data_IF_404117147382
#
_entry.id   IF_404117147382
#
_cell.length_a   1.000
_cell.length_b   1.000
_cell.length_c   1.000
_cell.angle_alpha   90.00
_cell.angle_beta   90.00
_cell.angle_gamma   90.00
#
_symmetry.space_group_name_H-M   'P 1'
#
loop_
_entity.id
_entity.type
_entity.pdbx_description
1 polymer ?
#
# COMPACT_ATOMS: atom_id res chain seq x y z
N UNK A 1 -8.83 -11.35 -34.95
CA UNK A 1 -8.12 -10.04 -34.25
C UNK A 1 -9.53 -9.86 -33.17
N UNK A 2 -9.42 -9.91 -31.85
CA UNK A 2 -10.55 -9.31 -31.09
C UNK A 2 -9.56 -8.13 -30.05
N UNK A 3 -9.88 -7.50 -30.17
CA UNK A 3 -9.26 -6.29 -29.08
C UNK A 3 -10.46 -6.14 -27.78
N UNK A 4 -10.37 -6.65 -26.74
CA UNK A 4 -11.40 -6.06 -25.52
C UNK A 4 -10.92 -5.32 -24.63
N UNK A 5 -11.35 -4.41 -24.55
CA UNK A 5 -10.56 -2.91 -23.62
C UNK A 5 -10.82 -3.39 -22.04
N UNK A 6 -9.90 -2.82 -21.41
CA UNK A 6 -10.14 -2.58 -20.04
C UNK A 6 -10.33 -2.19 -19.23
N UNK A 7 -11.47 -2.02 -18.35
CA UNK A 7 -12.42 -1.46 -17.76
C UNK A 7 -11.35 -1.06 -15.89
N UNK A 8 -11.01 -0.10 -16.30
CA UNK A 8 -10.87 0.92 -15.01
C UNK A 8 -11.73 1.13 -14.13
N UNK A 9 -11.61 0.28 -13.08
CA UNK A 9 -12.25 0.45 -11.79
C UNK A 9 -12.05 1.56 -10.68
N UNK A 10 -12.66 2.62 -10.28
CA UNK A 10 -12.33 3.60 -9.46
C UNK A 10 -13.25 3.01 -8.23
N UNK A 11 -12.47 2.30 -7.09
CA UNK A 11 -12.97 1.98 -5.96
C UNK A 11 -12.80 3.44 -5.61
N UNK A 12 -14.01 4.13 -5.48
CA UNK A 12 -14.37 5.09 -4.31
C UNK A 12 -15.13 4.36 -3.01
N UNK A 13 -14.35 4.40 -1.92
CA UNK A 13 -15.08 3.96 -0.66
C UNK A 13 -16.01 4.83 0.05
N UNK A 14 -17.44 4.37 0.40
CA UNK A 14 -18.10 5.10 0.79
C UNK A 14 -17.81 6.25 2.39
N UNK A 15 -16.38 6.08 2.40
CA UNK A 15 -16.42 6.95 3.76
C UNK A 15 -15.89 8.54 3.40
N UNK A 16 -15.42 8.66 2.12
CA UNK A 16 -14.45 10.30 1.91
C UNK A 16 -15.80 10.62 1.04
N UNK A 17 -16.84 10.84 0.99
CA UNK A 17 -17.38 11.57 0.54
C UNK A 17 -17.78 12.99 1.45
N UNK A 18 -17.64 13.14 2.69
CA UNK A 18 -18.17 14.22 3.00
C UNK A 18 -17.45 15.79 3.73
N UNK A 19 -15.86 15.33 2.98
CA UNK A 19 -14.78 16.49 2.98
C UNK A 19 -14.54 17.51 1.38
N UNK A 20 -15.44 17.36 0.46
CA UNK A 20 -15.31 18.05 -0.73
C UNK A 20 -16.35 18.69 -1.36
N UNK A 21 -16.54 19.35 -0.69
CA UNK A 21 -17.76 20.62 -1.19
C UNK A 21 -17.44 20.69 -2.83
N UNK A 22 -18.47 19.89 -3.69
CA UNK A 22 -18.95 19.71 -5.14
C UNK A 22 -19.34 18.63 -5.47
N UNK A 23 -20.63 18.02 -4.91
CA UNK A 23 -21.47 16.76 -5.36
C UNK A 23 -22.09 17.83 -6.76
N UNK A 24 -22.12 18.84 -7.05
CA UNK A 24 -22.88 19.29 -8.41
C UNK A 24 -22.17 18.78 -9.63
N UNK A 25 -20.40 19.05 -9.77
CA UNK A 25 -20.04 18.50 -10.95
C UNK A 25 -20.25 17.24 -11.10
N UNK A 26 -19.76 16.23 -10.57
CA UNK A 26 -20.00 14.78 -10.40
C UNK A 26 -20.93 14.47 -11.14
N UNK A 27 -22.49 15.26 -10.96
CA UNK A 27 -23.49 14.45 -11.76
C UNK A 27 -23.61 15.39 -13.42
N UNK A 28 -22.40 16.20 -13.92
CA UNK A 28 -22.57 16.73 -14.92
C UNK A 28 -21.69 15.96 -15.89
N UNK A 29 -20.72 15.36 -15.20
CA UNK A 29 -19.68 14.58 -15.91
C UNK A 29 -20.23 13.08 -15.85
N UNK A 30 -21.13 12.23 -15.24
CA UNK A 30 -21.69 11.23 -15.69
C UNK A 30 -22.67 11.43 -16.39
N UNK A 31 -23.71 12.68 -16.96
CA UNK A 31 -24.45 12.79 -17.39
C UNK A 31 -24.08 13.14 -19.36
N UNK A 32 -23.19 13.52 -19.34
CA UNK A 32 -22.45 13.87 -20.79
C UNK A 32 -21.94 12.75 -21.44
N UNK A 33 -21.60 11.76 -20.48
CA UNK A 33 -21.00 10.42 -21.12
C UNK A 33 -22.34 9.43 -21.46
N UNK A 34 -23.87 9.83 -21.33
CA UNK A 34 -24.49 9.03 -22.02
C UNK A 34 -25.02 7.80 -21.31
N UNK A 35 -24.58 7.68 -20.25
CA UNK A 35 -24.72 6.30 -19.56
C UNK A 35 -26.13 6.39 -18.55
N UNK A 36 -27.09 5.72 -19.51
CA UNK A 36 -28.64 5.30 -18.81
C UNK A 36 -27.77 3.96 -17.28
N UNK A 37 -28.32 4.87 -16.34
CA UNK A 37 -28.33 3.68 -15.21
C UNK A 37 -29.11 2.46 -15.36
N UNK A 38 -28.90 1.34 -15.15
CA UNK A 38 -29.72 0.30 -15.55
C UNK A 38 -29.59 -0.40 -14.17
N UNK A 39 -31.00 -0.42 -13.64
CA UNK A 39 -31.23 -0.83 -12.76
C UNK A 39 -31.28 -2.53 -12.81
N UNK A 40 -30.23 -3.19 -12.67
CA UNK A 40 -30.24 -4.02 -12.27
C UNK A 40 -28.49 -4.45 -11.34
N UNK A 41 -28.49 -3.95 -9.96
CA UNK A 41 -27.46 -4.84 -9.58
C UNK A 41 -27.87 -5.75 -8.56
N UNK A 42 -27.43 -6.92 -8.95
CA UNK A 42 -27.26 -7.80 -8.37
C UNK A 42 -26.06 -7.66 -7.29
N UNK A 43 -26.77 -8.33 -6.00
CA UNK A 43 -25.32 -7.75 -4.80
C UNK A 43 -24.10 -8.50 -5.51
N UNK A 44 -23.35 -7.45 -5.69
CA UNK A 44 -21.74 -8.25 -5.89
C UNK A 44 -21.27 -8.63 -3.90
N UNK A 45 -21.29 -9.80 -3.79
CA UNK A 45 -20.98 -10.27 -2.39
C UNK A 45 -19.80 -9.84 -2.09
N UNK A 46 -19.70 -8.94 -1.31
CA UNK A 46 -18.70 -8.42 -0.29
C UNK A 46 -17.75 -10.05 -0.01
N UNK A 47 -16.88 -9.58 -0.62
CA UNK A 47 -15.88 -10.95 -0.61
C UNK A 47 -15.44 -11.79 0.75
N UNK A 48 -15.92 -12.82 0.67
CA UNK A 48 -14.76 -13.95 2.25
C UNK A 48 -13.63 -13.89 2.13
N UNK A 49 -13.02 -13.06 2.21
CA UNK A 49 -11.95 -12.91 2.87
C UNK A 49 -11.07 -13.63 3.71
N UNK A 50 -10.00 -14.73 3.60
CA UNK A 50 -9.99 -15.53 4.71
C UNK A 50 -8.71 -14.97 5.70
N UNK A 51 -8.98 -15.36 6.99
CA UNK A 51 -8.23 -14.71 7.82
C UNK A 51 -7.53 -15.46 8.09
N UNK A 52 -6.33 -14.14 8.33
CA UNK A 52 -4.76 -15.21 8.73
C UNK A 52 -3.87 -14.33 10.22
N UNK A 53 -3.31 -14.95 10.39
CA UNK A 53 -2.71 -14.03 12.35
C UNK A 53 -1.10 -13.97 11.66
N UNK A 54 -1.76 -12.52 10.76
CA UNK A 54 -0.13 -12.23 10.39
C UNK A 54 0.48 -11.19 11.36
N UNK A 55 1.45 -10.85 11.83
CA UNK A 55 2.19 -9.62 12.48
C UNK A 55 1.88 -8.65 11.37
N UNK A 56 1.26 -7.72 11.48
CA UNK A 56 1.48 -6.33 10.23
C UNK A 56 2.61 -5.65 10.45
N UNK A 57 3.31 -5.25 12.31
CA UNK A 57 4.22 -4.58 12.01
C UNK A 57 5.28 -5.35 11.08
N UNK A 58 5.40 -6.70 11.39
CA UNK A 58 6.71 -7.22 10.53
C UNK A 58 6.31 -7.38 8.66
N UNK A 59 4.80 -7.75 8.68
CA UNK A 59 4.59 -7.14 6.74
C UNK A 59 4.54 -6.18 6.83
N UNK A 60 4.34 -5.22 7.19
CA UNK A 60 4.70 -3.70 6.88
C UNK A 60 6.57 -3.40 7.00
N UNK A 61 7.29 -3.89 7.83
CA UNK A 61 8.55 -3.49 8.02
C UNK A 61 9.28 -3.94 6.05
N UNK A 62 8.36 -5.48 6.12
CA UNK A 62 8.89 -5.59 4.78
C UNK A 62 8.24 -5.10 3.24
N UNK A 63 7.25 -4.69 3.42
CA UNK A 63 6.78 -3.79 2.53
C UNK A 63 7.84 -2.32 2.00
N UNK A 64 8.41 -1.96 2.92
CA UNK A 64 9.25 -0.83 3.93
C UNK A 64 10.82 -1.21 2.98
N UNK A 65 11.47 -2.55 2.79
CA UNK A 65 12.43 -3.37 2.43
C UNK A 65 12.94 -2.38 1.27
N UNK A 66 14.23 -1.49 1.00
CA UNK A 66 14.63 -0.96 -0.06
C UNK A 66 14.97 -1.79 -1.39
N UNK A 67 15.82 -3.12 -1.07
CA UNK A 67 16.71 -3.73 -1.84
C UNK A 67 15.77 -5.01 -1.84
N UNK A 68 15.60 -5.44 -3.65
CA UNK A 68 15.00 -6.23 -4.31
C UNK A 68 16.01 -7.38 -3.91
N UNK A 69 17.28 -7.65 -3.63
CA UNK A 69 18.30 -8.31 -3.51
C UNK A 69 17.85 -9.71 -2.50
N UNK A 70 17.21 -8.77 -1.71
CA UNK A 70 16.30 -9.62 -0.29
C UNK A 70 14.95 -10.22 -0.14
N UNK A 71 14.32 -11.04 -0.81
CA UNK A 71 13.00 -11.35 -0.90
C UNK A 71 12.62 -11.40 0.47
N UNK A 72 11.45 -11.05 0.86
CA UNK A 72 10.19 -11.12 2.23
C UNK A 72 9.22 -12.13 1.34
N UNK A 73 8.54 -12.69 1.85
CA UNK A 73 7.71 -13.68 1.89
C UNK A 73 6.76 -13.58 2.66
N UNK A 74 5.65 -14.20 2.54
CA UNK A 74 4.23 -14.55 3.58
C UNK A 74 4.12 -15.58 3.35
N UNK A 75 4.04 -16.36 4.38
CA UNK A 75 3.34 -17.80 4.29
C UNK A 75 1.68 -17.77 4.73
N UNK A 76 0.67 -17.89 3.76
CA UNK A 76 -0.37 -17.70 3.87
C UNK A 76 -1.22 -18.78 5.37
N UNK A 77 -0.50 -19.73 5.67
CA UNK A 77 -1.23 -21.02 6.27
C UNK A 77 -0.43 -20.35 7.48
N UNK A 78 0.62 -19.33 8.30
CA UNK A 78 0.52 -19.38 9.19
C UNK A 78 0.90 -18.40 9.71
N UNK A 79 0.99 -17.04 8.94
CA UNK A 79 1.13 -15.85 9.20
C UNK A 79 1.97 -15.22 9.16
N UNK A 80 3.12 -16.35 8.99
CA UNK A 80 4.76 -16.00 9.31
C UNK A 80 5.18 -15.03 8.36
N UNK A 81 6.11 -14.18 8.04
CA UNK A 81 6.55 -13.23 6.97
C UNK A 81 8.12 -14.07 7.16
N UNK A 82 8.68 -14.43 5.90
CA UNK A 82 9.93 -14.75 6.09
C UNK A 82 11.07 -13.60 5.16
N UNK A 83 12.08 -13.52 5.56
CA UNK A 83 13.29 -12.88 4.61
C UNK A 83 14.41 -13.76 4.12
N UNK A 84 14.70 -14.64 3.10
CA UNK A 84 15.29 -14.98 2.38
C UNK A 84 16.78 -14.77 2.32
N UNK A 85 17.66 -14.95 3.01
CA UNK A 85 18.41 -14.74 2.90
C UNK A 85 19.64 -16.15 2.69
N UNK A 86 20.74 -15.75 2.46
CA UNK A 86 22.44 -16.79 2.05
C UNK A 86 22.25 -17.84 3.78
N UNK A 87 21.80 -16.72 4.64
CA UNK A 87 22.13 -16.77 6.56
C UNK A 87 20.52 -18.14 6.48
N UNK A 88 19.39 -18.21 5.78
CA UNK A 88 18.48 -18.52 5.76
C UNK A 88 18.42 -19.78 6.72
N UNK A 89 17.93 -20.00 7.74
CA UNK A 89 17.56 -21.36 8.80
C UNK A 89 16.29 -22.09 8.98
N UNK A 90 16.32 -22.95 8.46
CA UNK A 90 15.14 -23.69 8.05
C UNK A 90 14.56 -24.25 9.13
N UNK A 91 15.63 -24.47 10.17
CA UNK A 91 14.98 -24.96 11.69
C UNK A 91 14.21 -23.78 12.92
N UNK A 92 14.24 -22.47 12.36
CA UNK A 92 13.84 -21.69 12.31
C UNK A 92 12.27 -21.14 12.26
N UNK A 93 12.51 -22.11 11.09
CA UNK A 93 11.04 -21.54 10.08
C UNK A 93 10.05 -22.63 10.37
N UNK A 94 10.02 -23.80 10.96
CA UNK A 94 9.44 -24.67 11.18
C UNK A 94 9.95 -25.92 9.92
N UNK A 95 11.32 -25.76 9.60
CA UNK A 95 11.86 -26.51 8.92
C UNK A 95 11.46 -26.48 6.61
N UNK A 96 10.61 -25.44 6.88
CA UNK A 96 10.45 -24.99 5.61
C UNK A 96 12.08 -24.41 5.15
N UNK A 97 12.04 -24.76 3.52
CA UNK A 97 13.40 -24.54 3.40
C UNK A 97 12.97 -23.27 2.18
N UNK A 98 14.13 -22.55 1.60
CA UNK A 98 14.37 -21.68 0.53
C UNK A 98 13.58 -22.17 -0.53
N UNK A 99 13.85 -23.31 -0.83
CA UNK A 99 13.56 -24.42 -2.60
C UNK A 99 11.71 -24.32 -2.32
N UNK A 100 10.82 -24.80 -1.04
CA UNK A 100 9.49 -24.85 -1.02
C UNK A 100 9.33 -23.30 -1.20
N UNK A 101 9.72 -22.25 -0.23
CA UNK A 101 9.32 -20.63 -0.51
C UNK A 101 8.91 -20.62 -1.75
N UNK A 102 10.70 -20.92 -2.70
CA UNK A 102 10.54 -20.24 -3.89
C UNK A 102 9.39 -20.60 -5.01
N UNK A 103 9.43 -22.08 -4.64
CA UNK A 103 8.58 -22.88 -5.95
C UNK A 103 7.15 -23.15 -5.30
N UNK A 104 6.41 -23.09 -4.04
CA UNK A 104 5.24 -23.14 -3.60
C UNK A 104 4.58 -21.57 -3.80
N UNK A 105 4.48 -21.34 -4.41
CA UNK A 105 3.71 -20.26 -4.71
C UNK A 105 2.19 -19.77 -4.33
N UNK A 106 1.58 -21.04 -4.24
CA UNK A 106 0.28 -21.24 -3.44
C UNK A 106 0.04 -20.81 -2.46
N UNK A 107 1.33 -21.28 -1.77
CA UNK A 107 1.50 -21.10 -0.10
C UNK A 107 2.58 -19.69 0.45
N UNK A 108 3.24 -19.35 -0.08
CA UNK A 108 4.33 -18.55 -0.19
C UNK A 108 4.31 -17.34 -1.36
N UNK A 109 3.77 -16.20 -0.63
CA UNK A 109 3.49 -15.41 -1.49
C UNK A 109 4.59 -13.97 -1.43
N UNK A 110 5.29 -14.25 -2.72
CA UNK A 110 6.32 -12.51 -2.32
C UNK A 110 5.63 -11.61 -2.01
N UNK A 111 6.05 -11.14 -1.05
CA UNK A 111 5.95 -9.42 -0.29
C UNK A 111 6.38 -8.74 -1.71
N UNK A 112 5.73 -7.53 -2.54
CA UNK A 112 5.96 -6.40 -3.42
C UNK A 112 7.49 -5.86 -2.34
N UNK A 113 8.92 -5.40 -2.95
CA UNK A 113 9.65 -4.54 -2.02
C UNK A 113 8.85 -3.09 -2.51
N UNK A 114 9.77 -2.05 -1.73
CA UNK A 114 9.33 -0.49 -1.61
C UNK A 114 9.13 -0.14 -3.07
N UNK A 115 8.40 0.54 -3.86
CA UNK A 115 8.30 1.10 -5.05
C UNK A 115 9.39 2.48 -4.66
N UNK A 116 9.88 3.14 -4.86
CA UNK A 116 10.83 4.84 -5.29
C UNK A 116 9.50 5.48 -5.42
N UNK A 117 8.62 4.99 -6.89
CA UNK A 117 7.39 6.14 -7.57
C UNK A 117 6.48 6.43 -5.90
N UNK A 118 6.18 5.34 -5.44
CA UNK A 118 5.40 5.37 -4.44
C UNK A 118 5.79 6.09 -2.74
N UNK A 119 6.92 5.90 -2.85
CA UNK A 119 7.66 7.09 -1.84
C UNK A 119 7.90 8.55 -2.11
N UNK A 120 8.42 8.54 -3.34
CA UNK A 120 7.84 10.24 -4.07
C UNK A 120 6.49 10.27 -3.90
N UNK A 121 5.32 9.55 -4.34
CA UNK A 121 4.16 10.00 -4.66
C UNK A 121 3.65 10.58 -3.00
N UNK A 122 3.92 9.30 -1.74
CA UNK A 122 3.51 9.72 -0.53
C UNK A 122 4.19 11.11 0.36
N UNK A 123 5.64 11.30 -0.13
CA UNK A 123 6.20 13.22 0.47
C UNK A 123 5.28 14.05 -0.54
N UNK A 124 5.04 13.91 -1.24
CA UNK A 124 4.26 15.18 -2.17
C UNK A 124 2.77 15.44 -1.34
N UNK A 125 2.07 14.12 -1.30
CA UNK A 125 0.55 14.12 -0.80
C UNK A 125 0.82 14.56 0.99
N UNK A 126 1.71 14.45 1.18
CA UNK A 126 2.46 14.60 2.80
C UNK A 126 2.37 16.56 2.53
N UNK A 127 3.46 17.19 1.54
CA UNK A 127 3.74 18.31 1.51
C UNK A 127 2.62 19.38 1.38
N UNK A 128 1.24 18.50 0.68
CA UNK A 128 -0.26 19.35 0.20
C UNK A 128 -0.90 19.14 1.52
N UNK A 129 -0.30 18.12 2.35
CA UNK A 129 -1.09 18.48 4.10
C UNK A 129 -0.93 19.03 4.68
N UNK A 130 0.51 19.40 4.72
CA UNK A 130 1.06 19.85 5.85
C UNK A 130 0.10 21.68 6.32
N UNK A 131 -0.66 22.01 4.94
CA UNK A 131 -1.13 23.64 4.97
C UNK A 131 -0.53 24.52 6.04
N UNK A 132 0.75 24.67 5.98
CA UNK A 132 1.76 25.88 5.78
C UNK A 132 2.54 26.09 4.75
N UNK A 133 2.27 27.38 4.16
CA UNK A 133 2.51 27.48 2.59
C UNK A 133 4.09 27.54 2.44
N UNK A 134 4.73 28.02 3.31
CA UNK A 134 6.70 27.79 3.24
C UNK A 134 7.00 26.40 3.13
N UNK A 135 6.45 26.03 4.20
CA UNK A 135 6.64 24.58 4.59
C UNK A 135 6.78 23.96 3.26
N UNK A 136 5.48 23.93 2.69
CA UNK A 136 5.09 23.10 1.30
C UNK A 136 5.65 23.34 0.09
N UNK A 137 6.37 24.78 -0.02
CA UNK A 137 7.12 25.64 -1.17
C UNK A 137 8.45 25.18 -1.06
N UNK A 138 9.13 24.78 0.14
CA UNK A 138 10.14 24.09 0.35
C UNK A 138 10.02 22.70 0.07
N UNK A 139 9.04 21.94 0.36
CA UNK A 139 9.13 20.67 0.68
C UNK A 139 9.21 20.12 -0.88
N UNK A 140 8.25 20.99 -2.30
CA UNK A 140 8.14 20.94 -3.30
C UNK A 140 9.36 20.76 -4.28
N UNK A 141 10.41 21.88 -3.86
CA UNK A 141 11.32 22.15 -4.00
C UNK A 141 12.43 20.84 -4.16
N UNK A 142 12.53 20.37 -2.33
CA UNK A 142 12.96 19.15 -2.37
C UNK A 142 12.78 18.37 -3.61
N UNK A 143 11.50 18.05 -3.28
CA UNK A 143 11.30 17.07 -4.02
C UNK A 143 11.55 17.63 -5.57
N UNK A 144 11.52 18.21 -6.04
CA UNK A 144 11.87 18.30 -7.59
C UNK A 144 13.58 18.19 -7.97
N UNK A 145 14.48 18.52 -6.95
CA UNK A 145 15.81 18.59 -7.02
C UNK A 145 16.38 16.79 -7.12
N UNK A 146 17.49 16.45 -7.62
CA UNK A 146 18.26 15.44 -7.45
C UNK A 146 18.44 14.73 -5.81
N UNK A 147 17.80 13.25 -5.88
CA UNK A 147 17.72 12.34 -4.49
C UNK A 147 16.24 13.61 -3.48
N UNK A 148 15.62 13.03 -4.02
CA UNK A 148 14.14 13.94 -3.24
C UNK A 148 14.15 13.32 -2.36
N UNK A 149 14.17 11.70 -1.79
CA UNK A 149 13.94 11.58 -0.34
C UNK A 149 14.80 12.18 0.77
N UNK A 150 16.15 12.50 0.21
CA UNK A 150 17.18 12.75 1.17
C UNK A 150 16.99 14.23 1.46
N UNK A 151 16.58 14.69 0.66
CA UNK A 151 16.26 16.42 0.54
C UNK A 151 14.96 16.65 1.45
N UNK A 152 14.00 16.00 1.22
CA UNK A 152 12.60 16.24 2.12
C UNK A 152 13.56 16.01 3.53
N UNK A 153 13.79 14.79 3.57
CA UNK A 153 14.44 14.22 5.07
C UNK A 153 15.13 15.57 5.95
N UNK A 154 16.21 15.91 5.03
CA UNK A 154 16.61 17.11 5.30
C UNK A 154 16.03 18.47 5.69
N UNK A 155 14.88 18.97 5.16
CA UNK A 155 13.79 19.92 5.48
C UNK A 155 13.50 19.60 6.71
N UNK A 156 12.58 18.54 7.06
CA UNK A 156 11.81 17.70 8.05
C UNK A 156 12.95 17.57 9.01
N UNK A 157 14.18 17.55 9.23
CA UNK A 157 15.19 17.24 10.29
C UNK A 157 15.31 18.76 11.36
N UNK A 158 14.80 19.58 10.72
CA UNK A 158 15.24 20.92 11.54
C UNK A 158 13.41 21.19 12.73
N UNK A 159 12.65 20.47 11.71
CA UNK A 159 10.87 20.30 12.24
C UNK A 159 10.50 18.99 13.19
N UNK A 160 11.01 18.77 14.34
CA UNK A 160 10.80 16.95 14.96
C UNK A 160 9.44 16.71 15.36
N UNK A 161 8.15 18.02 15.27
CA UNK A 161 7.06 17.57 15.48
C UNK A 161 6.42 17.23 13.91
N UNK A 162 7.36 18.01 12.57
CA UNK A 162 6.34 17.39 11.34
C UNK A 162 7.34 16.14 10.57
N UNK A 163 8.72 16.01 11.41
CA UNK A 163 9.37 14.84 11.18
C UNK A 163 7.99 13.82 11.75
N UNK A 164 8.05 13.99 13.10
CA UNK A 164 7.15 12.89 13.86
C UNK A 164 5.63 12.87 13.11
N UNK A 165 5.04 13.98 12.35
CA UNK A 165 3.92 13.36 11.72
C UNK A 165 3.92 12.90 10.01
N UNK A 166 5.57 13.16 9.46
CA UNK A 166 5.83 12.26 8.33
C UNK A 166 5.91 11.04 8.81
N UNK A 167 6.35 10.57 9.54
CA UNK A 167 6.36 8.89 10.18
C UNK A 167 5.28 8.39 10.65
N UNK A 168 4.47 9.42 11.12
CA UNK A 168 2.87 8.68 11.13
C UNK A 168 1.85 8.42 9.43
N UNK A 169 2.28 9.28 8.63
CA UNK A 169 1.64 9.33 7.83
C UNK A 169 2.42 8.30 6.69
N UNK A 170 3.38 8.09 6.75
CA UNK A 170 4.03 7.26 6.26
C UNK A 170 3.83 5.67 6.11
N UNK A 171 3.70 5.55 7.55
CA UNK A 171 2.98 4.61 8.30
C UNK A 171 1.46 3.91 7.91
N UNK A 172 0.69 5.11 7.91
CA UNK A 172 -0.83 4.75 7.97
C UNK A 172 -0.77 4.31 6.32
N UNK A 173 -0.03 5.47 5.24
CA UNK A 173 -0.06 4.71 3.84
C UNK A 173 0.60 3.35 3.28
N UNK A 174 1.61 2.65 4.42
CA UNK A 174 2.25 1.79 4.01
C UNK A 174 1.13 0.67 4.32
N UNK A 175 0.49 0.77 5.36
CA UNK A 175 -0.93 -0.17 6.40
C UNK A 175 -1.63 0.17 4.94
N UNK A 176 -2.23 0.67 4.77
CA UNK A 176 -2.80 1.07 3.38
C UNK A 176 -2.45 0.34 2.30
N UNK A 177 -1.43 0.20 1.67
CA UNK A 177 -0.70 -0.56 0.58
C UNK A 177 -0.87 -2.45 0.93
N UNK A 178 -0.88 -2.47 2.23
CA UNK A 178 -0.47 -3.81 2.82
C UNK A 178 -1.95 -4.40 3.13
N UNK A 179 -2.93 -3.73 3.39
CA UNK A 179 -4.28 -4.15 3.02
C UNK A 179 -4.79 -4.30 2.10
N UNK A 180 -4.66 -3.33 1.49
CA UNK A 180 -4.71 -3.90 -0.20
C UNK A 180 -4.37 -5.05 -0.69
N UNK A 181 -3.03 -5.42 -0.71
CA UNK A 181 -2.37 -6.26 -1.04
C UNK A 181 -2.82 -7.46 -0.30
N UNK A 182 -3.12 -7.97 0.59
CA UNK A 182 -3.88 -9.17 1.40
C UNK A 182 -5.07 -8.70 0.90
N UNK A 183 -6.07 -8.47 0.65
CA UNK A 183 -7.40 -7.97 0.12
C UNK A 183 -7.07 -8.83 -1.61
N UNK A 184 -6.43 -8.38 -2.29
CA UNK A 184 -5.93 -8.79 -3.20
C UNK A 184 -5.73 -10.34 -3.69
N UNK A 185 -4.90 -10.68 -2.60
CA UNK A 185 -4.86 -12.46 -2.73
C UNK A 185 -6.31 -12.65 -1.87
N UNK A 186 -7.27 -11.95 -1.08
CA UNK A 186 -8.27 -13.02 -0.80
C UNK A 186 -7.91 -13.05 0.59
N UNK A 187 -7.09 -12.44 1.29
CA UNK A 187 -6.95 -12.36 2.44
C UNK A 187 -7.09 -11.11 3.17
N UNK A 188 -7.46 -11.47 4.78
CA UNK A 188 -7.34 -10.15 5.39
C UNK A 188 -6.73 -10.62 6.89
N UNK A 189 -6.19 -9.46 7.33
CA UNK A 189 -5.36 -9.53 8.41
C UNK A 189 -6.20 -9.90 9.66
N UNK A 190 -5.74 -10.95 10.82
CA UNK A 190 -6.33 -11.04 12.19
C UNK A 190 -5.46 -10.86 12.91
N UNK A 191 -5.88 -10.05 14.27
CA UNK A 191 -4.76 -10.20 15.20
C UNK A 191 -4.25 -11.04 15.68
N UNK A 192 -2.43 -11.43 15.69
CA UNK A 192 -2.14 -12.74 16.24
C UNK A 192 -2.12 -12.29 18.04
N UNK A 193 -2.56 -13.89 18.52
CA UNK A 193 -2.68 -14.12 19.49
C UNK A 193 -1.46 -13.63 19.94
N UNK A 194 -0.98 -13.09 21.06
CA UNK A 194 0.17 -13.01 21.97
C UNK A 194 0.56 -14.04 22.96
#
# INVERSE_FOLDING_TARGET
>A
MFAGRLGVLLLLHRGDLDRCGDLRHLREVLQRAGLRAHRRWGRVSVTNLRAIPVDLTELRLAFEAETQDLPWYLDIDTGEVLLVTAEYEPSQHRGVTVAQIETDTARFIRVPPSNPEHIVDDMRAFAESVGDQQLTESLDLALSAPRPDKRFKTVLSWLPERQQQWHAWREARTLERVTTWLSGHGLQAAARAA
#
